data_IF_703234777725
#
_entry.id   IF_703234777725
#
_cell.length_a   1.000
_cell.length_b   1.000
_cell.length_c   1.000
_cell.angle_alpha   90.00
_cell.angle_beta   90.00
_cell.angle_gamma   90.00
#
_symmetry.space_group_name_H-M   'P 1'
#
loop_
_entity.id
_entity.type
_entity.pdbx_description
1 polymer ?
#
# COMPACT_ATOMS: atom_id res chain seq x y z
N UNK A 1 34.16 -3.83 14.92
CA UNK A 1 33.93 -4.87 15.22
C UNK A 1 32.59 -4.94 15.32
N UNK A 2 32.09 -5.66 13.85
CA UNK A 2 30.94 -6.32 14.62
C UNK A 2 30.04 -6.88 15.83
N UNK A 3 28.83 -6.44 16.35
CA UNK A 3 28.61 -7.09 17.70
C UNK A 3 27.49 -8.29 16.79
N UNK A 4 27.54 -9.28 17.29
CA UNK A 4 27.25 -11.21 17.11
C UNK A 4 25.48 -10.38 16.90
N UNK A 5 25.21 -10.40 15.58
CA UNK A 5 24.14 -10.37 15.58
C UNK A 5 22.93 -11.06 16.32
N UNK A 6 21.92 -10.87 16.67
CA UNK A 6 21.07 -11.83 17.38
C UNK A 6 19.68 -11.82 16.80
N UNK A 7 19.81 -12.69 15.43
CA UNK A 7 19.18 -13.23 14.71
C UNK A 7 17.93 -13.09 15.28
N UNK A 8 17.33 -14.13 16.19
CA UNK A 8 16.27 -14.34 16.35
C UNK A 8 15.65 -12.76 17.39
N UNK A 9 16.20 -12.13 17.56
CA UNK A 9 15.83 -10.82 18.36
C UNK A 9 15.19 -10.00 16.90
N UNK A 10 15.95 -10.04 16.23
CA UNK A 10 15.83 -9.18 14.63
C UNK A 10 14.67 -9.68 14.23
N UNK A 11 14.15 -11.15 14.06
CA UNK A 11 12.98 -11.57 13.75
C UNK A 11 12.46 -11.14 14.55
N UNK A 12 12.42 -11.58 15.62
CA UNK A 12 10.56 -11.09 16.94
C UNK A 12 10.45 -10.02 16.83
N UNK A 13 11.26 -8.78 16.75
CA UNK A 13 11.28 -7.41 16.54
C UNK A 13 10.54 -6.81 14.99
N UNK A 14 10.90 -7.13 13.83
CA UNK A 14 10.73 -6.79 12.79
C UNK A 14 9.03 -7.28 12.78
N UNK A 15 8.77 -8.77 13.29
CA UNK A 15 7.13 -9.21 13.45
C UNK A 15 6.40 -8.37 14.67
N UNK A 16 6.62 -8.18 15.05
CA UNK A 16 6.14 -7.18 16.69
C UNK A 16 6.01 -5.50 15.66
N UNK A 17 6.54 -5.22 15.14
CA UNK A 17 6.73 -3.61 14.41
C UNK A 17 6.27 -4.19 13.22
N UNK A 18 5.93 -4.64 12.74
CA UNK A 18 4.44 -5.04 11.48
C UNK A 18 3.40 -5.33 11.99
N UNK A 19 3.71 -6.15 13.11
CA UNK A 19 2.23 -6.24 13.83
C UNK A 19 1.29 -4.87 14.20
N UNK A 20 2.25 -4.31 14.94
CA UNK A 20 1.69 -2.63 15.69
C UNK A 20 1.84 -1.90 14.57
N UNK A 21 2.29 -1.80 13.18
CA UNK A 21 2.08 -1.22 12.34
C UNK A 21 0.68 -1.47 11.80
N UNK A 22 0.50 -2.85 11.49
CA UNK A 22 -0.91 -3.56 10.76
C UNK A 22 -1.66 -3.11 11.37
N UNK A 23 -2.21 -3.11 12.76
CA UNK A 23 -3.03 -3.47 13.83
C UNK A 23 -3.58 -1.30 13.61
N UNK A 24 -2.55 -0.88 13.84
CA UNK A 24 -2.44 0.73 13.70
C UNK A 24 -3.09 0.96 11.88
N UNK A 25 -2.98 0.16 11.32
CA UNK A 25 -3.43 0.69 9.67
C UNK A 25 -4.62 0.03 9.43
N UNK A 26 -5.25 -0.81 9.93
CA UNK A 26 -6.51 -1.75 10.41
C UNK A 26 -7.29 -0.94 11.09
N UNK A 27 -6.89 0.20 11.94
CA UNK A 27 -7.65 1.10 13.08
C UNK A 27 -8.00 2.36 12.73
N UNK A 28 -7.58 2.57 11.02
CA UNK A 28 -7.88 4.03 10.92
C UNK A 28 -9.45 4.23 10.70
N UNK A 29 -10.21 2.91 10.09
CA UNK A 29 -11.61 3.23 10.20
C UNK A 29 -12.31 3.54 11.10
N UNK A 30 -11.86 3.02 12.39
CA UNK A 30 -12.36 3.18 13.63
C UNK A 30 -12.40 4.84 14.07
N UNK A 31 -11.54 5.45 13.60
CA UNK A 31 -11.29 7.08 13.99
C UNK A 31 -11.62 7.66 12.93
N UNK A 32 -12.71 6.99 11.96
CA UNK A 32 -13.41 8.17 11.09
C UNK A 32 -11.79 8.07 9.52
N UNK A 33 -10.57 7.80 9.76
CA UNK A 33 -9.97 7.32 8.51
C UNK A 33 -10.57 6.22 7.31
N UNK A 34 -10.10 7.07 6.08
CA UNK A 34 -10.14 6.09 5.13
C UNK A 34 -9.38 4.36 5.44
N UNK A 35 -9.36 3.39 4.89
CA UNK A 35 -9.41 1.92 5.02
C UNK A 35 -8.32 1.71 4.12
N UNK A 36 -6.67 1.64 4.38
CA UNK A 36 -5.64 1.02 3.65
C UNK A 36 -5.53 0.06 3.67
N UNK A 37 -6.10 -0.72 2.30
CA UNK A 37 -6.29 -1.75 2.20
C UNK A 37 -4.71 -2.66 1.43
N UNK A 38 -3.59 -2.47 2.30
CA UNK A 38 -2.19 -2.56 1.64
C UNK A 38 -2.27 -4.52 1.73
N UNK A 39 -2.65 -5.29 2.53
CA UNK A 39 -2.84 -6.55 2.05
C UNK A 39 -3.16 -7.04 0.70
N UNK A 40 -4.58 -6.51 0.66
CA UNK A 40 -5.14 -6.71 -0.73
C UNK A 40 -4.25 -6.54 -1.66
N UNK A 41 -3.84 -5.14 -1.98
CA UNK A 41 -2.46 -4.39 -2.93
C UNK A 41 -1.03 -5.18 -3.06
N UNK A 42 -0.77 -5.67 -1.67
CA UNK A 42 0.47 -6.48 -2.04
C UNK A 42 0.17 -7.73 -2.70
N UNK A 43 -0.85 -8.85 -2.02
CA UNK A 43 -0.74 -9.95 -2.85
C UNK A 43 -1.57 -9.92 -4.18
N UNK A 44 -2.42 -8.87 -4.20
CA UNK A 44 -3.10 -9.29 -5.97
C UNK A 44 -1.69 -8.52 -7.25
N UNK A 45 -0.51 -8.38 -6.56
CA UNK A 45 0.47 -7.69 -7.82
C UNK A 45 1.04 -9.47 -8.06
N UNK A 46 0.79 -10.77 -7.29
CA UNK A 46 1.57 -12.12 -7.67
C UNK A 46 0.35 -12.78 -8.29
N UNK A 47 0.98 -13.64 -9.16
CA UNK A 47 -0.24 -14.51 -9.97
C UNK A 47 -0.20 -15.97 -9.20
N UNK A 48 -0.59 -15.76 -8.03
CA UNK A 48 -0.82 -17.02 -6.91
C UNK A 48 -2.02 -17.14 -6.71
N UNK A 49 -2.80 -18.55 -6.83
CA UNK A 49 -4.00 -19.08 -6.24
C UNK A 49 -3.93 -19.48 -4.75
N UNK A 50 -3.66 -18.13 -4.25
CA UNK A 50 -3.89 -17.86 -2.57
C UNK A 50 -4.25 -16.80 -2.50
N UNK A 51 -5.42 -17.03 -1.45
CA UNK A 51 -5.94 -15.63 -1.10
C UNK A 51 -5.09 -13.99 -1.75
N UNK A 52 -5.30 -12.86 -1.40
CA UNK A 52 -4.84 -11.82 -2.14
C UNK A 52 -4.10 -11.22 -0.46
N UNK A 53 -5.22 -11.54 0.61
CA UNK A 53 -4.87 -11.00 2.08
C UNK A 53 -3.75 -11.98 2.76
N UNK A 54 -3.73 -13.92 2.52
CA UNK A 54 -2.83 -14.33 2.92
C UNK A 54 -1.85 -14.18 2.23
N UNK A 55 -1.26 -13.99 1.26
CA UNK A 55 -0.07 -13.73 0.10
C UNK A 55 0.47 -12.08 0.60
N UNK A 56 -0.40 -11.36 0.74
CA UNK A 56 -0.08 -9.90 0.95
C UNK A 56 -0.25 -9.61 2.74
N UNK A 57 0.12 -10.49 3.13
CA UNK A 57 0.37 -10.84 4.68
C UNK A 57 1.64 -11.41 5.09
N UNK A 58 1.96 -12.72 4.17
CA UNK A 58 3.40 -12.95 4.21
C UNK A 58 4.17 -12.08 3.38
N UNK A 59 3.90 -11.57 2.19
CA UNK A 59 4.88 -10.59 1.93
C UNK A 59 5.20 -9.21 2.96
N UNK A 60 4.11 -8.69 3.48
CA UNK A 60 4.23 -7.07 4.51
C UNK A 60 5.15 -7.76 5.63
N UNK A 61 4.47 -9.32 6.26
CA UNK A 61 5.69 -9.54 7.27
C UNK A 61 6.96 -9.88 6.64
N UNK A 62 7.15 -10.29 5.75
CA UNK A 62 8.62 -10.85 4.93
C UNK A 62 9.22 -9.45 4.84
N UNK A 63 8.57 -7.83 4.58
CA UNK A 63 9.16 -7.26 4.21
C UNK A 63 9.59 -6.56 5.78
N UNK A 64 8.73 -7.03 6.86
CA UNK A 64 9.45 -5.66 7.65
C UNK A 64 10.09 -6.88 8.71
N UNK A 65 10.37 -7.99 8.36
CA UNK A 65 11.38 -8.65 9.19
C UNK A 65 12.60 -8.47 8.17
N UNK A 66 12.66 -8.53 6.82
CA UNK A 66 14.19 -8.21 6.51
C UNK A 66 14.67 -6.47 7.04
N UNK A 67 13.63 -5.70 6.44
CA UNK A 67 14.25 -4.32 7.12
C UNK A 67 14.23 -4.74 8.61
N UNK A 68 14.12 -5.75 9.46
CA UNK A 68 14.42 -5.49 10.54
C UNK A 68 16.16 -6.06 11.01
N UNK A 69 16.05 -6.91 9.89
CA UNK A 69 17.88 -7.03 10.01
C UNK A 69 18.31 -6.34 9.46
N UNK A 70 18.37 -5.94 8.40
CA UNK A 70 19.10 -3.85 7.52
C UNK A 70 19.00 -3.25 8.59
N UNK A 71 18.40 -3.25 9.17
CA UNK A 71 18.34 -1.96 10.88
C UNK A 71 19.69 -2.70 11.81
N UNK A 72 19.35 -4.23 12.26
CA UNK A 72 20.31 -4.73 13.00
C UNK A 72 21.50 -4.94 12.10
N UNK A 73 21.65 -5.01 11.37
CA UNK A 73 23.06 -4.84 10.59
C UNK A 73 23.82 -3.67 10.86
N UNK A 74 23.24 -2.84 9.97
CA UNK A 74 23.99 -1.24 9.20
C UNK A 74 23.62 -0.14 9.79
N UNK A 75 22.17 -0.08 10.56
CA UNK A 75 22.02 0.98 11.22
C UNK A 75 21.86 0.94 12.63
N UNK A 76 22.09 -0.15 13.30
CA UNK A 76 21.88 0.12 14.97
C UNK A 76 23.02 0.65 15.31
N UNK A 77 24.54 0.37 15.21
CA UNK A 77 25.83 0.46 15.48
C UNK A 77 25.78 2.40 15.22
N UNK A 78 24.90 2.86 14.36
CA UNK A 78 25.21 3.90 13.72
C UNK A 78 24.47 5.31 14.36
N UNK A 79 23.00 4.48 14.72
CA UNK A 79 22.11 5.95 15.00
C UNK A 79 21.99 6.20 16.27
N UNK A 80 22.11 7.19 16.69
CA UNK A 80 22.26 8.53 18.15
C UNK A 80 20.80 8.03 18.70
N UNK A 81 20.95 7.90 19.95
CA UNK A 81 20.13 7.80 21.23
C UNK A 81 19.21 6.69 21.61
N UNK A 82 18.40 6.58 22.06
CA UNK A 82 17.48 5.21 23.00
C UNK A 82 16.74 4.73 21.88
N UNK A 83 16.81 3.13 21.98
CA UNK A 83 16.30 2.33 20.98
C UNK A 83 14.94 2.81 19.92
N UNK A 84 13.94 3.39 20.99
CA UNK A 84 13.02 4.24 19.97
C UNK A 84 13.21 4.75 18.95
N UNK A 85 14.08 6.01 18.96
CA UNK A 85 14.71 7.07 18.52
C UNK A 85 15.37 6.89 17.23
N UNK A 86 16.22 5.78 17.69
CA UNK A 86 17.27 4.82 16.62
C UNK A 86 16.30 4.28 15.32
N UNK A 87 15.34 3.27 15.77
CA UNK A 87 14.05 2.66 14.84
C UNK A 87 13.34 3.64 14.22
N UNK A 88 12.78 4.30 14.71
CA UNK A 88 12.35 5.86 14.57
C UNK A 88 12.94 6.49 13.29
N UNK A 89 14.05 6.71 13.42
CA UNK A 89 15.28 7.64 12.41
C UNK A 89 15.27 6.73 11.33
N UNK A 90 15.76 5.01 11.50
CA UNK A 90 15.68 4.33 10.31
C UNK A 90 14.87 4.00 9.19
N UNK A 91 13.21 4.52 9.82
CA UNK A 91 12.40 4.41 9.16
C UNK A 91 11.75 5.62 8.44
N UNK A 92 12.11 6.38 8.32
CA UNK A 92 12.34 7.60 7.38
C UNK A 92 13.30 7.01 5.46
N UNK A 93 13.64 5.72 5.73
CA UNK A 93 14.01 5.05 5.16
C UNK A 93 12.81 4.40 3.87
N UNK A 94 12.52 3.58 4.79
CA UNK A 94 11.55 2.48 4.31
C UNK A 94 10.44 3.47 3.84
N UNK A 95 9.90 4.83 4.53
CA UNK A 95 8.88 5.36 4.36
C UNK A 95 9.22 6.06 3.35
N UNK A 96 10.42 6.60 2.54
CA UNK A 96 10.71 7.43 1.60
C UNK A 96 10.46 6.37 0.30
N UNK A 97 11.32 5.43 0.79
CA UNK A 97 10.65 4.27 -0.29
C UNK A 97 8.78 4.34 -0.58
N UNK A 98 8.17 4.18 0.58
CA UNK A 98 7.06 4.18 0.27
C UNK A 98 6.44 5.18 -0.73
N UNK A 99 6.90 6.39 -0.34
CA UNK A 99 6.48 7.50 -1.00
C UNK A 99 6.74 7.74 -2.74
N UNK A 100 7.69 7.19 -2.94
CA UNK A 100 8.72 7.55 -3.66
C UNK A 100 8.88 6.69 -4.72
N UNK A 101 8.81 5.06 -4.15
CA UNK A 101 9.22 3.90 -5.49
C UNK A 101 8.38 2.77 -4.93
N UNK A 102 7.40 2.57 -4.10
CA UNK A 102 6.59 1.80 -4.21
C UNK A 102 5.38 1.66 -5.65
N UNK A 103 5.26 2.69 -5.81
CA UNK A 103 3.86 2.18 -6.80
C UNK A 103 5.08 1.83 -7.73
N UNK A 104 6.06 2.50 -8.57
CA UNK A 104 6.74 1.92 -9.57
C UNK A 104 7.07 0.59 -9.24
N UNK A 105 7.59 0.14 -7.88
CA UNK A 105 7.71 -1.09 -8.14
C UNK A 105 7.05 -2.18 -8.39
N UNK A 106 5.34 -1.87 -7.89
CA UNK A 106 4.74 -2.66 -7.84
C UNK A 106 4.13 -2.85 -9.16
N UNK A 107 4.34 -1.96 -10.07
CA UNK A 107 3.87 -1.97 -11.46
C UNK A 107 4.88 -3.00 -11.85
N UNK A 108 6.10 -2.80 -11.89
CA UNK A 108 7.32 -3.73 -12.38
C UNK A 108 7.28 -5.12 -12.31
N UNK A 109 7.10 -5.06 -10.51
CA UNK A 109 6.45 -6.34 -10.03
C UNK A 109 5.14 -7.24 -11.13
N UNK A 110 4.63 -6.59 -11.23
CA UNK A 110 3.30 -6.95 -11.73
C UNK A 110 3.84 -7.20 -13.61
N UNK A 111 4.29 -6.64 -14.10
CA UNK A 111 4.53 -6.89 -15.56
C UNK A 111 5.78 -7.94 -15.65
N UNK A 112 6.42 -7.78 -14.72
CA UNK A 112 7.28 -9.75 -14.48
C UNK A 112 6.58 -10.67 -14.06
N UNK A 113 5.55 -10.83 -13.37
CA UNK A 113 4.95 -11.87 -13.03
C UNK A 113 3.57 -12.04 -13.80
N UNK A 114 3.27 -11.08 -14.64
CA UNK A 114 2.23 -11.80 -15.52
C UNK A 114 2.86 -12.23 -17.25
N UNK A 115 3.87 -12.23 -16.89
CA UNK A 115 4.45 -12.63 -18.20
C UNK A 115 3.59 -12.61 -19.48
N UNK A 116 4.80 -11.60 -20.87
CA UNK A 116 4.30 -11.60 -21.86
C UNK A 116 3.41 -11.83 -22.39
N UNK A 117 2.30 -11.37 -22.13
CA UNK A 117 0.72 -11.49 -22.83
C UNK A 117 0.71 -9.97 -22.98
N UNK A 118 0.97 -9.72 -24.33
CA UNK A 118 1.02 -8.04 -25.07
C UNK A 118 1.80 -7.16 -24.64
N UNK A 119 2.98 -6.76 -24.73
CA UNK A 119 3.72 -5.55 -25.71
C UNK A 119 2.81 -4.98 -26.72
N UNK A 120 1.40 -4.14 -26.38
CA UNK A 120 1.09 -3.20 -27.11
C UNK A 120 -0.26 -2.55 -25.89
N UNK A 121 0.32 -1.64 -25.19
CA UNK A 121 -0.35 -0.29 -25.41
C UNK A 121 0.41 0.72 -24.03
N UNK A 122 1.73 0.92 -23.98
CA UNK A 122 1.79 2.23 -23.32
C UNK A 122 0.87 3.23 -23.37
N UNK A 123 0.02 3.60 -22.70
CA UNK A 123 -0.72 4.72 -23.01
C UNK A 123 -1.17 5.10 -21.04
N UNK A 124 0.00 5.64 -20.47
CA UNK A 124 -0.03 6.50 -19.82
C UNK A 124 -0.40 6.12 -18.18
N UNK A 125 0.28 6.48 -17.34
CA UNK A 125 -0.61 6.86 -16.17
C UNK A 125 -1.84 7.49 -16.04
N UNK A 126 -2.82 6.92 -16.48
CA UNK A 126 -4.09 7.43 -16.28
C UNK A 126 -4.76 7.19 -15.21
N UNK A 127 -4.94 7.68 -14.28
CA UNK A 127 -5.75 8.42 -13.40
C UNK A 127 -7.48 7.25 -13.98
N UNK A 128 -7.61 6.39 -13.13
CA UNK A 128 -9.24 5.38 -13.76
C UNK A 128 -10.24 6.38 -14.21
N UNK A 129 -10.36 7.62 -14.19
CA UNK A 129 -11.02 8.72 -14.64
C UNK A 129 -10.34 9.60 -15.91
N UNK A 130 -9.31 8.51 -16.71
CA UNK A 130 -8.32 9.74 -17.83
C UNK A 130 -9.20 8.01 -18.89
N UNK A 131 -9.08 7.28 -18.55
CA UNK A 131 -9.94 5.97 -19.32
C UNK A 131 -11.46 6.29 -19.56
N UNK A 132 -11.65 7.24 -20.47
CA UNK A 132 -13.19 7.48 -20.30
C UNK A 132 -13.94 5.91 -20.49
N UNK A 133 -14.59 5.08 -19.86
CA UNK A 133 -15.24 3.64 -19.74
C UNK A 133 -15.90 4.57 -21.19
N UNK A 134 -16.06 3.52 -22.07
CA UNK A 134 -17.08 3.95 -23.21
C UNK A 134 -18.17 3.60 -22.33
N UNK A 135 -18.72 4.82 -23.20
CA UNK A 135 -20.55 4.82 -22.40
C UNK A 135 -21.23 3.85 -22.89
N UNK A 136 -22.01 2.56 -22.04
CA UNK A 136 -22.82 1.88 -22.77
C UNK A 136 -23.76 2.57 -23.69
N UNK A 137 -24.14 3.36 -23.94
CA UNK A 137 -25.23 4.39 -24.39
C UNK A 137 -24.08 4.49 -26.06
N UNK A 138 -23.11 4.11 -26.71
CA UNK A 138 -21.98 4.39 -27.49
C UNK A 138 -22.29 2.87 -28.45
N UNK A 139 -23.10 1.42 -28.38
CA UNK A 139 -23.14 0.76 -28.91
C UNK A 139 -24.39 1.43 -30.19
N UNK A 140 -24.51 1.26 -30.86
CA UNK A 140 -25.13 1.99 -32.44
C UNK A 140 -26.92 1.33 -31.61
N UNK A 141 -27.67 2.22 -31.45
CA UNK A 141 -29.08 1.68 -31.19
C UNK A 141 -29.34 0.95 -32.54
N UNK A 142 -29.63 -0.73 -32.06
CA UNK A 142 -30.23 -1.53 -33.13
C UNK A 142 -31.41 -1.23 -32.65
N UNK A 143 -31.99 -1.11 -34.34
CA UNK A 143 -33.52 -0.84 -34.92
C UNK A 143 -34.48 -1.01 -33.55
N UNK A 144 -35.22 -0.52 -33.19
CA UNK A 144 -36.52 -0.77 -31.86
C UNK A 144 -37.79 -1.28 -32.65
N UNK A 145 -38.02 -2.12 -32.02
CA UNK A 145 -39.02 -2.59 -32.29
C UNK A 145 -40.33 -2.24 -32.02
N UNK A 146 -41.63 -1.30 -32.71
CA UNK A 146 -42.82 -0.19 -31.82
C UNK A 146 -43.40 -1.06 -30.66
N UNK A 147 -43.47 -2.31 -30.63
CA UNK A 147 -44.15 -2.75 -29.44
C UNK A 147 -43.99 -3.39 -28.24
N UNK A 148 -42.96 -3.35 -28.21
CA UNK A 148 -41.76 -3.24 -26.67
C UNK A 148 -42.40 -2.50 -25.45
N UNK A 149 -42.65 -2.45 -24.37
CA UNK A 149 -43.21 -1.41 -23.19
C UNK A 149 -41.80 -0.92 -23.00
N UNK A 150 -41.97 0.32 -22.59
CA UNK A 150 -40.87 1.45 -22.54
C UNK A 150 -40.31 1.47 -21.00
N UNK A 151 -38.92 0.13 -20.71
CA UNK A 151 -38.66 0.23 -19.43
C UNK A 151 -37.64 1.79 -19.61
N UNK A 152 -38.09 2.39 -18.42
CA UNK A 152 -37.52 3.93 -18.56
C UNK A 152 -35.44 4.10 -18.67
N UNK A 153 -35.23 4.94 -19.46
CA UNK A 153 -33.79 4.44 -19.77
C UNK A 153 -33.37 4.76 -18.13
N UNK A 154 -31.92 4.05 -18.12
CA UNK A 154 -31.31 4.35 -16.49
C UNK A 154 -30.33 5.76 -16.76
N UNK A 155 -29.67 5.69 -18.03
CA UNK A 155 -29.24 7.34 -18.29
C UNK A 155 -30.36 8.68 -18.13
N UNK A 156 -31.25 8.38 -17.25
CA UNK A 156 -31.73 9.63 -17.09
C UNK A 156 -30.99 10.24 -15.55
N UNK A 157 -30.15 9.73 -14.82
CA UNK A 157 -29.71 9.84 -13.35
C UNK A 157 -27.49 10.06 -14.20
N UNK A 158 -27.25 11.44 -14.65
CA UNK A 158 -26.14 12.03 -14.57
C UNK A 158 -25.74 11.70 -13.37
N UNK A 159 -24.79 10.82 -13.06
CA UNK A 159 -24.03 10.51 -12.12
C UNK A 159 -23.05 9.50 -12.59
N UNK A 160 -21.87 10.29 -12.73
CA UNK A 160 -20.67 9.87 -13.01
C UNK A 160 -20.09 9.27 -12.10
N UNK A 161 -20.09 7.76 -12.13
CA UNK A 161 -19.15 7.25 -10.67
C UNK A 161 -17.90 7.94 -10.61
N UNK A 162 -17.00 8.97 -12.06
CA UNK A 162 -15.31 9.23 -11.03
C UNK A 162 -15.94 10.00 -10.84
N UNK A 163 -17.22 10.73 -10.67
CA UNK A 163 -17.34 12.16 -9.52
C UNK A 163 -16.72 11.74 -7.67
N UNK A 164 -16.74 10.18 -7.38
CA UNK A 164 -16.48 9.78 -6.48
C UNK A 164 -14.51 9.96 -6.35
N UNK A 165 -14.05 10.88 -6.26
CA UNK A 165 -12.72 11.00 -5.81
C UNK A 165 -11.83 10.01 -6.30
N UNK A 166 -11.53 10.76 -7.17
CA UNK A 166 -9.90 10.24 -7.39
C UNK A 166 -8.73 9.49 -6.47
N UNK A 167 -8.02 8.59 -6.35
CA UNK A 167 -6.82 7.91 -5.08
C UNK A 167 -5.79 9.54 -5.38
N UNK A 168 -5.63 10.10 -6.23
CA UNK A 168 -4.95 10.80 -6.64
C UNK A 168 -4.69 12.04 -7.19
N UNK A 169 -5.67 12.49 -6.98
CA UNK A 169 -6.20 13.77 -7.83
C UNK A 169 -6.71 14.71 -6.38
N UNK A 170 -6.22 15.61 -6.20
CA UNK A 170 -6.90 16.87 -4.80
C UNK A 170 -7.97 17.08 -4.92
N UNK A 171 -9.03 16.61 -4.77
CA UNK A 171 -10.55 17.25 -4.49
C UNK A 171 -10.45 17.95 -2.80
N UNK A 172 -10.31 18.67 -2.24
CA UNK A 172 -10.25 19.14 -1.32
C UNK A 172 -11.94 18.48 -0.58
N UNK A 173 -11.86 18.39 0.53
CA UNK A 173 -12.30 18.65 1.81
C UNK A 173 -12.45 17.53 3.13
N UNK A 174 -11.73 17.33 3.46
CA UNK A 174 -12.16 16.92 5.30
C UNK A 174 -10.71 17.49 5.60
N UNK A 175 -10.96 17.63 6.86
CA UNK A 175 -10.23 18.34 7.89
C UNK A 175 -8.74 17.12 8.94
N UNK A 176 -8.91 15.93 7.70
CA UNK A 176 -7.85 14.91 8.26
C UNK A 176 -6.36 15.14 7.68
N UNK A 177 -5.50 14.34 7.89
CA UNK A 177 -3.86 14.29 7.72
C UNK A 177 -3.80 13.95 6.19
N UNK A 178 -3.04 14.72 5.81
CA UNK A 178 -2.87 13.84 4.25
C UNK A 178 -2.30 12.70 4.59
N UNK A 179 -2.83 11.59 3.35
CA UNK A 179 -2.08 10.17 3.60
C UNK A 179 -0.49 10.15 3.19
N UNK A 180 0.15 10.86 2.86
CA UNK A 180 1.82 11.22 3.00
C UNK A 180 1.71 11.44 4.51
N UNK A 181 1.44 11.97 5.23
CA UNK A 181 1.72 12.23 6.66
C UNK A 181 1.02 10.58 7.49
N UNK A 182 0.17 10.36 7.34
CA UNK A 182 -0.57 9.15 7.72
C UNK A 182 0.49 7.64 7.56
N UNK A 183 1.03 8.05 6.00
CA UNK A 183 2.25 6.77 5.81
C UNK A 183 3.64 7.09 6.35
N UNK A 184 3.62 8.34 6.95
CA UNK A 184 4.38 8.69 7.87
C UNK A 184 4.52 7.97 9.01
N UNK A 185 3.34 8.68 9.59
CA UNK A 185 2.99 7.97 11.30
C UNK A 185 3.23 6.44 11.49
N UNK A 186 2.84 6.02 10.28
CA UNK A 186 2.49 4.34 10.54
C UNK A 186 4.23 4.26 10.62
N UNK A 187 5.20 4.60 9.81
CA UNK A 187 6.50 3.86 9.25
C UNK A 187 7.42 4.51 10.67
N UNK A 188 6.72 5.18 11.22
CA UNK A 188 7.81 5.99 12.18
C UNK A 188 7.02 5.09 13.67
N UNK A 189 5.91 4.79 14.07
CA UNK A 189 5.44 3.65 14.69
C UNK A 189 6.01 2.24 14.35
N UNK A 190 6.31 1.81 13.35
CA UNK A 190 6.99 0.51 12.82
C UNK A 190 8.63 0.73 13.88
N UNK A 191 9.12 1.87 13.17
CA UNK A 191 10.67 1.99 13.77
C UNK A 191 10.75 2.19 14.95
N UNK A 192 10.27 2.81 15.59
CA UNK A 192 9.62 2.91 17.06
C UNK A 192 9.92 1.53 17.99
N UNK A 193 8.52 0.52 17.57
CA UNK A 193 8.89 -0.20 18.04
C UNK A 193 10.00 -1.72 17.55
N UNK A 194 10.54 -1.70 16.38
CA UNK A 194 11.42 -2.13 16.20
C UNK A 194 12.56 -1.83 17.05
N UNK A 195 12.94 -0.42 17.26
CA UNK A 195 13.99 -0.07 18.11
C UNK A 195 13.97 -0.19 19.71
N UNK A 196 13.01 -0.57 19.73
CA UNK A 196 12.56 -0.91 21.58
C UNK A 196 12.74 -2.24 21.66
N UNK A 197 11.91 -3.33 20.45
CA UNK A 197 12.27 -4.49 20.66
C UNK A 197 13.09 -5.14 20.10
N UNK A 198 14.42 -4.68 19.25
CA UNK A 198 15.34 -4.94 18.93
C UNK A 198 16.55 -3.96 20.26
N UNK A 199 16.63 -4.73 21.27
CA UNK A 199 17.86 -4.32 22.29
C UNK A 199 18.71 -5.56 22.03
N UNK A 200 19.93 -5.10 21.45
CA UNK A 200 21.40 -5.73 21.91
C UNK A 200 21.52 -6.00 23.53
N UNK A 201 21.92 -7.07 23.69
CA UNK A 201 22.41 -7.41 25.35
C UNK A 201 23.17 -5.88 25.57
N UNK A 202 23.11 -5.59 26.13
CA UNK A 202 24.54 -5.17 27.07
C UNK A 202 24.36 -3.35 26.81
N UNK A 203 23.17 -2.30 27.07
CA UNK A 203 23.35 -1.27 26.92
C UNK A 203 22.68 -1.06 27.99
#
# INVERSE_FOLDING_TARGET
MMKSLKFGRALLAGSLATAAMTLLMYGWPLVGLPSMDIMAALGGVFPFDLSPYIMGSLIHLGMGISLALIYAMFFDPWLPGPGWLRGAMFSFIPWLFAITLLGPSLQIASDLFKGEETVAANASVSNPCTVRPANPCSVNQAKSNPCSPKTSNPCSVNANPCAVTNPGGGGASSSGPSPQAMSLLVHLLYGAVLGVAYRPSGT
#
